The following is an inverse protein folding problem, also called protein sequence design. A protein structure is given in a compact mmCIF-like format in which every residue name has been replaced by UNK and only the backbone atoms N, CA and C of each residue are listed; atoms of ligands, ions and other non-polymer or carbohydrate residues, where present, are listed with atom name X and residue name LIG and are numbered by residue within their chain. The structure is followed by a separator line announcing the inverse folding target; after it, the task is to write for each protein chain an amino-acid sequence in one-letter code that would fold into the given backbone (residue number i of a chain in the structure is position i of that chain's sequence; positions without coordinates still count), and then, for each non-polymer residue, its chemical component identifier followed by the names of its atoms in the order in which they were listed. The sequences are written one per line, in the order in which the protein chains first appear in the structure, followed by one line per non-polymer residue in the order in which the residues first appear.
data_IF_147525097949
#
_entry.id   IF_147525097949
#
_cell.length_a   1.000
_cell.length_b   1.000
_cell.length_c   1.000
_cell.angle_alpha   90.00
_cell.angle_beta   90.00
_cell.angle_gamma   90.00
#
_symmetry.space_group_name_H-M   'P 1'
#
loop_
_entity.id
_entity.type
_entity.pdbx_description
1 polymer ?
#
# COMPACT_ATOMS: atom_id res chain seq x y z
N UNK A 1 37.37 -7.40 13.56
CA UNK A 1 36.38 -7.77 12.76
C UNK A 1 34.76 -7.53 13.36
N UNK A 2 34.11 -6.83 12.10
CA UNK A 2 33.22 -6.36 12.48
C UNK A 2 31.66 -7.41 12.80
N UNK A 3 31.53 -7.22 14.14
CA UNK A 3 30.24 -8.26 14.49
C UNK A 3 29.41 -8.30 13.49
N UNK A 4 28.82 -9.21 13.36
CA UNK A 4 27.82 -9.47 12.47
C UNK A 4 26.38 -9.45 13.31
N UNK A 5 26.22 -7.82 13.06
CA UNK A 5 24.74 -7.61 14.41
C UNK A 5 23.67 -8.72 13.48
N UNK A 6 23.17 -8.93 14.94
CA UNK A 6 22.05 -9.78 14.11
C UNK A 6 20.75 -9.17 13.85
N UNK A 7 20.63 -8.62 12.60
CA UNK A 7 19.57 -8.33 11.81
C UNK A 7 18.16 -8.95 12.24
N UNK A 8 17.28 -7.48 12.30
CA UNK A 8 16.22 -8.21 12.56
C UNK A 8 15.43 -8.43 10.75
N UNK A 9 14.06 -9.14 11.04
CA UNK A 9 13.81 -9.91 9.54
C UNK A 9 13.64 -8.99 8.54
N UNK A 10 13.06 -7.64 9.01
CA UNK A 10 12.89 -6.41 8.21
C UNK A 10 13.73 -6.16 7.66
N UNK A 11 15.01 -5.58 8.53
CA UNK A 11 16.39 -5.76 8.27
C UNK A 11 16.91 -6.38 6.99
N UNK A 12 16.98 -7.64 7.08
CA UNK A 12 17.57 -8.61 6.33
C UNK A 12 16.32 -8.61 4.58
N UNK A 13 15.08 -8.28 4.91
CA UNK A 13 14.21 -8.02 3.48
C UNK A 13 14.96 -6.95 3.25
N UNK A 14 15.24 -5.68 3.66
CA UNK A 14 15.36 -4.60 2.97
C UNK A 14 16.81 -4.43 2.59
N UNK A 15 18.28 -5.30 3.21
CA UNK A 15 18.70 -5.89 2.48
C UNK A 15 19.06 -6.17 1.37
N UNK A 16 18.40 -7.15 0.86
CA UNK A 16 17.72 -8.33 0.34
C UNK A 16 17.28 -7.48 -1.34
N UNK A 17 16.46 -6.14 -0.71
CA UNK A 17 15.59 -5.82 -1.51
C UNK A 17 15.95 -5.12 -2.67
N UNK A 18 17.46 -4.75 -3.37
CA UNK A 18 17.63 -3.61 -4.30
C UNK A 18 17.27 -2.23 -3.85
N UNK A 19 17.66 -1.46 -3.32
CA UNK A 19 16.72 -0.20 -2.74
C UNK A 19 15.15 -0.20 -2.81
N UNK A 20 14.87 -1.28 -2.35
CA UNK A 20 13.27 -1.28 -1.96
C UNK A 20 12.15 -1.40 -2.76
N UNK A 21 12.72 -2.16 -3.77
CA UNK A 21 12.23 -2.63 -4.87
C UNK A 21 11.46 -3.90 -4.77
N UNK A 22 12.46 -4.92 -4.43
CA UNK A 22 12.44 -6.62 -3.86
C UNK A 22 11.69 -6.68 -5.22
N UNK A 23 10.85 -7.81 -4.81
CA UNK A 23 10.05 -8.46 -6.04
C UNK A 23 8.70 -7.78 -6.04
N UNK A 24 8.23 -6.12 -6.16
CA UNK A 24 7.24 -5.88 -5.77
C UNK A 24 6.52 -5.69 -7.76
N UNK A 25 7.32 -5.40 -8.21
CA UNK A 25 6.88 -5.49 -9.65
C UNK A 25 6.10 -6.94 -10.46
N UNK A 26 6.64 -8.21 -9.98
CA UNK A 26 5.95 -9.40 -10.00
C UNK A 26 5.04 -9.56 -8.85
N UNK A 27 4.90 -9.11 -7.77
CA UNK A 27 3.89 -9.28 -7.19
C UNK A 27 2.68 -8.15 -7.63
N UNK A 28 2.65 -7.01 -8.45
CA UNK A 28 2.04 -6.28 -8.95
C UNK A 28 1.75 -6.89 -10.42
N UNK A 29 1.61 -7.79 -10.77
CA UNK A 29 1.78 -8.51 -11.87
C UNK A 29 0.92 -9.71 -11.77
N UNK A 30 0.67 -10.46 -10.47
CA UNK A 30 0.60 -11.40 -10.34
C UNK A 30 -1.41 -11.49 -9.71
N UNK A 31 -2.21 -11.97 -10.43
CA UNK A 31 -3.48 -12.04 -10.85
C UNK A 31 -3.86 -12.57 -10.06
N UNK A 32 -3.65 -14.14 -9.58
CA UNK A 32 -3.89 -14.69 -9.17
C UNK A 32 -4.29 -14.27 -7.37
N UNK A 33 -4.16 -13.47 -6.91
CA UNK A 33 -4.45 -13.36 -5.45
C UNK A 33 -4.51 -11.49 -5.52
N UNK A 34 -5.20 -10.93 -4.88
CA UNK A 34 -5.59 -9.62 -4.22
C UNK A 34 -4.49 -9.39 -3.25
N UNK A 35 -3.48 -9.81 -2.79
CA UNK A 35 -2.49 -9.58 -1.93
C UNK A 35 -1.16 -9.32 -2.70
N UNK A 36 -0.13 -8.97 -1.76
CA UNK A 36 1.34 -8.87 -2.17
C UNK A 36 1.89 -10.42 -1.65
N UNK A 37 3.34 -10.55 -2.25
CA UNK A 37 4.03 -10.99 -1.52
C UNK A 37 4.64 -10.78 -0.38
N UNK A 38 4.98 -12.06 0.57
CA UNK A 38 5.11 -12.03 2.09
C UNK A 38 6.19 -10.84 2.51
N UNK A 39 7.24 -10.59 1.67
CA UNK A 39 8.36 -10.17 2.02
C UNK A 39 7.55 -8.13 1.17
N UNK A 40 7.33 -8.34 -0.13
CA UNK A 40 6.59 -6.84 -0.73
C UNK A 40 5.81 -6.38 -0.08
N UNK A 41 5.23 -6.64 1.24
CA UNK A 41 4.04 -6.16 2.21
C UNK A 41 4.87 -5.82 3.07
N UNK A 42 6.24 -5.89 3.43
CA UNK A 42 7.32 -4.94 4.59
C UNK A 42 7.29 -3.58 3.55
N UNK A 43 7.88 -4.22 2.42
CA UNK A 43 8.80 -3.88 1.61
C UNK A 43 7.74 -1.73 1.33
N UNK A 44 6.74 -2.27 0.73
CA UNK A 44 5.85 -1.19 0.65
C UNK A 44 5.48 -0.18 1.33
N UNK A 45 5.43 -0.68 2.16
CA UNK A 45 5.69 0.51 3.85
C UNK A 45 6.43 1.69 3.68
N UNK A 46 7.37 1.35 2.88
CA UNK A 46 8.95 2.46 2.88
C UNK A 46 8.00 2.82 1.76
N UNK A 47 6.99 3.35 1.16
CA UNK A 47 6.80 3.59 0.15
C UNK A 47 5.22 4.18 0.54
N UNK A 48 5.01 4.39 1.77
CA UNK A 48 3.68 5.12 1.85
C UNK A 48 2.23 3.82 1.97
N UNK A 49 2.80 2.89 1.52
CA UNK A 49 1.61 1.95 1.06
C UNK A 49 1.26 0.90 2.29
N UNK A 50 0.34 0.24 2.05
CA UNK A 50 0.01 -0.63 3.27
C UNK A 50 -1.45 -1.39 2.71
N UNK A 51 -0.76 -2.80 2.79
CA UNK A 51 -1.99 -3.56 2.24
C UNK A 51 -3.22 -3.79 3.38
N UNK A 52 -4.01 -4.20 3.32
CA UNK A 52 -5.20 -3.89 3.95
C UNK A 52 -6.16 -5.12 3.63
N UNK A 53 -6.90 -5.50 4.21
CA UNK A 53 -8.30 -6.01 3.91
C UNK A 53 -9.53 -5.80 4.56
N UNK A 54 -10.66 -5.61 4.16
CA UNK A 54 -11.95 -5.76 4.18
C UNK A 54 -12.53 -6.47 5.61
N UNK A 55 -12.50 -6.19 6.76
CA UNK A 55 -12.36 -6.52 7.97
C UNK A 55 -14.10 -7.21 8.37
N UNK A 56 -14.91 -6.37 7.46
CA UNK A 56 -16.50 -6.89 7.96
C UNK A 56 -17.06 -8.13 7.25
N UNK A 57 -16.01 -8.46 5.83
CA UNK A 57 -16.40 -9.47 5.23
C UNK A 57 -15.26 -10.51 5.40
N UNK A 58 -14.70 -10.98 6.49
CA UNK A 58 -13.37 -11.74 6.49
C UNK A 58 -14.30 -13.16 6.78
N UNK A 59 -15.64 -12.97 7.64
CA UNK A 59 -16.18 -14.36 7.92
C UNK A 59 -16.96 -15.31 6.82
N UNK A 60 -17.89 -13.74 6.05
CA UNK A 60 -18.62 -14.44 4.50
C UNK A 60 -17.16 -15.17 3.69
N UNK A 61 -16.22 -14.26 3.51
CA UNK A 61 -15.21 -14.86 2.42
C UNK A 61 -14.52 -16.00 3.15
N UNK A 62 -14.23 -16.58 4.43
CA UNK A 62 -13.93 -18.09 4.64
C UNK A 62 -14.90 -18.71 4.60
N UNK A 63 -15.88 -18.92 5.26
CA UNK A 63 -17.45 -19.66 4.69
C UNK A 63 -16.98 -20.01 3.39
N UNK A 64 -17.50 -19.25 2.58
CA UNK A 64 -16.89 -19.29 1.05
C UNK A 64 -15.83 -19.58 0.55
N UNK A 65 -14.75 -19.72 1.54
CA UNK A 65 -13.38 -20.24 0.91
C UNK A 65 -12.64 -19.34 -0.11
N UNK A 66 -13.19 -17.94 -0.30
CA UNK A 66 -12.82 -17.36 -0.92
C UNK A 66 -11.27 -16.39 -0.15
N UNK A 67 -10.37 -16.02 -0.52
CA UNK A 67 -9.71 -15.40 -0.72
C UNK A 67 -9.97 -13.80 -0.02
N UNK A 68 -9.40 -13.20 1.17
CA UNK A 68 -9.32 -12.04 1.87
C UNK A 68 -9.94 -11.00 0.97
N UNK A 69 -10.64 -10.11 0.85
CA UNK A 69 -11.11 -8.86 0.26
C UNK A 69 -9.81 -7.51 0.38
N UNK A 70 -8.86 -8.01 -0.15
CA UNK A 70 -7.23 -6.99 0.31
C UNK A 70 -7.86 -6.09 -1.05
N UNK A 71 -6.91 -4.74 -0.06
CA UNK A 71 -6.98 -3.38 -0.47
C UNK A 71 -6.16 -2.85 -0.17
N UNK A 72 -5.36 -1.54 -1.02
CA UNK A 72 -4.43 -0.88 -0.23
C UNK A 72 -4.75 0.42 -0.02
N UNK A 73 -3.90 1.20 1.32
CA UNK A 73 -3.90 2.31 1.44
C UNK A 73 -2.96 3.00 1.01
N UNK A 74 -3.11 4.44 0.15
CA UNK A 74 -1.87 5.50 -0.22
C UNK A 74 -1.44 6.39 0.54
N UNK A 75 -0.77 6.71 0.98
CA UNK A 75 -0.19 7.77 1.61
C UNK A 75 0.35 9.05 0.65
N UNK A 76 0.13 9.94 0.83
CA UNK A 76 0.52 11.00 -0.08
C UNK A 76 1.68 12.06 0.43
N UNK A 77 2.53 12.28 0.07
CA UNK A 77 3.50 13.04 -0.31
C UNK A 77 3.06 14.54 0.12
N UNK A 78 2.68 15.36 1.17
CA UNK A 78 2.51 16.83 1.09
C UNK A 78 3.39 17.18 1.93
N UNK A 79 4.50 17.75 1.51
CA UNK A 79 6.08 18.70 2.47
C UNK A 79 4.75 19.95 2.99
N UNK A 80 4.64 19.87 4.21
CA UNK A 80 4.24 20.94 4.92
C UNK A 80 2.94 21.31 4.99
N UNK A 81 2.24 19.67 4.41
CA UNK A 81 0.65 19.71 4.26
C UNK A 81 0.06 20.97 3.45
N UNK A 82 1.31 21.60 2.78
CA UNK A 82 0.99 22.73 1.43
C UNK A 82 0.35 21.65 -0.23
N UNK A 83 -0.91 22.50 -0.12
CA UNK A 83 -1.59 21.79 -1.42
C UNK A 83 -2.04 22.96 -2.08
N UNK A 84 -1.88 22.90 -3.79
CA UNK A 84 -2.22 23.96 -4.10
C UNK A 84 -4.09 23.23 -4.77
N UNK A 85 -4.80 24.24 -5.28
CA UNK A 85 -6.18 24.17 -5.86
C UNK A 85 -6.31 23.10 -6.90
N UNK A 86 -5.36 22.63 -7.89
CA UNK A 86 -5.40 21.94 -8.97
C UNK A 86 -4.48 20.73 -8.24
N UNK A 87 -3.64 20.88 -7.37
CA UNK A 87 -3.23 19.47 -6.69
C UNK A 87 -4.71 18.71 -6.01
N UNK A 88 -5.27 19.59 -5.50
CA UNK A 88 -6.37 18.92 -4.90
C UNK A 88 -7.54 18.52 -5.99
N UNK A 89 -8.03 19.29 -7.08
CA UNK A 89 -8.88 18.63 -7.72
C UNK A 89 -8.19 17.54 -8.37
N UNK A 90 -6.97 16.96 -8.81
CA UNK A 90 -6.41 16.19 -9.24
C UNK A 90 -6.29 14.53 -8.19
N UNK A 91 -6.17 14.88 -7.02
CA UNK A 91 -6.24 14.05 -5.67
C UNK A 91 -7.61 13.55 -5.87
N UNK A 92 -8.74 14.19 -6.06
CA UNK A 92 -10.16 14.32 -5.53
C UNK A 92 -10.60 13.32 -7.01
N UNK A 93 -10.30 13.83 -8.24
CA UNK A 93 -10.72 13.13 -9.16
C UNK A 93 -9.74 11.34 -8.97
N UNK A 94 -8.66 11.24 -8.62
CA UNK A 94 -8.02 9.71 -8.67
C UNK A 94 -8.88 9.29 -7.28
N UNK A 95 -9.03 9.77 -6.00
CA UNK A 95 -9.81 9.18 -5.29
C UNK A 95 -11.33 9.03 -5.69
N UNK A 96 -11.71 9.58 -6.95
CA UNK A 96 -13.44 8.98 -6.93
C UNK A 96 -12.87 8.05 -7.78
N UNK A 97 -12.13 7.62 -9.00
CA UNK A 97 -11.40 6.71 -9.85
C UNK A 97 -11.22 5.18 -9.13
N UNK A 98 -9.91 5.46 -8.39
CA UNK A 98 -9.84 4.36 -8.05
C UNK A 98 -9.47 4.15 -6.22
N UNK A 99 -9.94 4.96 -5.84
CA UNK A 99 -10.53 4.52 -4.23
C UNK A 99 -11.97 4.80 -4.04
N UNK A 100 -12.13 4.86 -2.69
CA UNK A 100 -13.47 4.79 -2.34
C UNK A 100 -14.33 5.70 -2.22
N UNK A 101 -13.39 6.95 -2.80
CA UNK A 101 -14.09 8.18 -3.28
C UNK A 101 -14.08 9.44 -2.09
N UNK A 102 -13.08 8.98 -0.65
CA UNK A 102 -12.90 9.69 0.46
C UNK A 102 -11.60 9.75 0.62
N UNK A 103 -11.23 11.71 0.45
CA UNK A 103 -10.46 11.60 0.85
C UNK A 103 -9.81 11.78 2.25
N UNK A 104 -8.80 11.27 2.79
CA UNK A 104 -8.90 11.08 4.69
C UNK A 104 -7.27 12.01 4.63
N UNK A 105 -7.89 13.00 5.64
CA UNK A 105 -6.51 14.03 6.29
C UNK A 105 -6.42 13.43 7.39
N UNK A 106 -5.06 13.43 7.67
CA UNK A 106 -3.92 12.63 8.84
C UNK A 106 -3.49 13.92 9.64
N UNK A 107 -3.16 13.44 10.94
CA UNK A 107 -2.38 14.03 11.71
C UNK A 107 -0.79 14.54 11.41
N UNK A 108 -0.70 14.01 10.50
CA UNK A 108 1.01 14.51 9.66
C UNK A 108 0.64 15.38 8.47
N UNK A 109 -0.75 15.81 8.44
CA UNK A 109 -0.88 16.94 7.18
C UNK A 109 -0.66 16.39 6.09
N UNK A 110 -0.79 15.44 5.74
CA UNK A 110 -1.27 14.77 4.40
C UNK A 110 -2.49 13.94 4.07
N UNK A 111 -2.55 13.16 3.14
CA UNK A 111 -3.76 12.31 2.46
C UNK A 111 -3.25 11.09 2.09
N UNK A 112 -4.65 10.68 2.52
CA UNK A 112 -4.21 8.81 2.98
C UNK A 112 -5.70 8.56 1.68
N UNK A 113 -5.55 8.28 0.86
CA UNK A 113 -6.57 6.98 -0.23
C UNK A 113 -7.05 5.97 0.20
N UNK A 114 -7.90 5.20 0.49
CA UNK A 114 -8.00 3.77 0.85
C UNK A 114 -9.25 2.92 -0.08
N UNK A 115 -9.31 1.37 0.05
CA UNK A 115 -9.86 0.69 -0.95
C UNK A 115 -9.21 1.10 -2.11
N UNK A 116 -8.33 0.98 -2.39
CA UNK A 116 -7.50 0.75 -3.76
C UNK A 116 -7.46 -0.34 -3.72
N UNK A 117 -7.97 -1.16 -5.11
CA UNK A 117 -7.10 -2.52 -5.58
C UNK A 117 -5.89 -2.82 -6.10
N UNK A 118 -5.09 -3.92 -5.88
CA UNK A 118 -3.75 -4.44 -6.76
C UNK A 118 -3.90 -3.47 -8.13
N UNK A 119 -4.95 -3.77 -9.04
CA UNK A 119 -4.71 -3.74 -10.07
C UNK A 119 -4.50 -1.62 -10.50
N UNK A 120 -5.32 -1.15 -9.48
CA UNK A 120 -5.30 -0.29 -9.57
C UNK A 120 -4.24 1.33 -8.97
N UNK A 121 -3.36 0.39 -8.37
CA UNK A 121 -2.38 0.70 -7.56
C UNK A 121 -0.60 1.75 -8.40
N UNK A 122 -0.79 1.06 -9.52
CA UNK A 122 0.07 1.49 -10.48
C UNK A 122 -0.36 3.08 -11.32
N UNK A 123 -2.07 3.00 -11.14
CA UNK A 123 -2.92 3.94 -12.12
C UNK A 123 -2.42 5.34 -11.12
N UNK A 124 -2.78 4.53 -9.82
CA UNK A 124 -2.78 5.82 -8.61
C UNK A 124 -1.83 6.41 -8.00
#
# INVERSE_FOLDING_TARGET
MAEKKNLSPIEKIKEESDALRGTLKESLQNEITGALFESDKSLIKFHGIYEQDNRDRREERAEKKLERDYSFMIRLRLPGGLMTGEQWIATDDIAAKYSTGVIKITTRQTIQLHGIVKTDMKPT
#
